data_IF_343304109224
#
_entry.id   IF_343304109224
#
_cell.length_a   1.000
_cell.length_b   1.000
_cell.length_c   1.000
_cell.angle_alpha   90.00
_cell.angle_beta   90.00
_cell.angle_gamma   90.00
#
_symmetry.space_group_name_H-M   'P 1'
#
loop_
_entity.id
_entity.type
_entity.pdbx_description
1 polymer ?
#
# COMPACT_ATOMS: atom_id res chain seq x y z
N UNK A 1 5.73 -8.31 0.82
CA UNK A 1 6.09 -9.03 2.05
C UNK A 1 5.70 -10.45 2.23
N UNK A 2 6.15 -10.88 2.90
CA UNK A 2 5.78 -12.57 3.17
C UNK A 2 4.30 -12.73 3.24
N UNK A 3 4.21 -13.80 3.08
CA UNK A 3 2.74 -13.65 2.72
C UNK A 3 1.93 -13.91 4.33
N UNK A 4 2.93 -14.79 5.30
CA UNK A 4 2.27 -14.42 6.84
C UNK A 4 1.78 -12.89 7.18
N UNK A 5 2.00 -12.35 6.64
CA UNK A 5 1.48 -10.35 7.24
C UNK A 5 0.46 -10.59 6.39
N UNK A 6 -0.52 -11.25 5.77
CA UNK A 6 -1.38 -10.41 5.34
C UNK A 6 -2.93 -11.00 6.53
N UNK A 7 -3.52 -9.68 6.33
CA UNK A 7 -4.39 -10.05 7.82
C UNK A 7 -4.23 -9.36 9.18
N UNK A 8 -3.03 -9.09 9.18
CA UNK A 8 -2.37 -9.01 10.39
C UNK A 8 -2.06 -7.23 11.18
N UNK A 9 -2.53 -7.02 12.28
CA UNK A 9 -2.01 -5.90 12.47
C UNK A 9 -0.69 -6.08 13.20
N UNK A 10 0.14 -4.87 12.66
CA UNK A 10 1.43 -4.81 13.29
C UNK A 10 2.06 -3.63 13.36
N UNK A 11 3.00 -3.31 14.33
CA UNK A 11 3.73 -2.03 14.52
C UNK A 11 4.55 -1.45 13.20
N UNK A 12 5.52 -0.41 13.33
CA UNK A 12 6.88 -0.32 12.83
C UNK A 12 7.92 -0.95 12.51
N UNK A 13 7.82 -1.80 13.57
CA UNK A 13 9.13 -2.81 14.11
C UNK A 13 8.16 -4.06 13.46
N UNK A 14 7.42 -4.40 13.17
CA UNK A 14 7.13 -5.76 12.25
C UNK A 14 6.48 -6.41 13.69
N UNK A 15 6.03 -6.29 14.98
CA UNK A 15 5.73 -7.21 15.95
C UNK A 15 4.26 -7.36 15.98
N UNK A 16 3.75 -8.31 15.97
CA UNK A 16 2.11 -8.42 15.69
C UNK A 16 1.71 -7.77 17.37
N UNK A 17 0.45 -6.97 17.11
CA UNK A 17 0.14 -6.28 18.63
C UNK A 17 -1.99 -6.38 17.92
N UNK A 18 -1.80 -8.00 17.25
CA UNK A 18 -3.71 -8.14 17.12
C UNK A 18 -3.74 -9.36 18.04
N UNK A 19 -3.01 -9.97 18.31
CA UNK A 19 -3.19 -11.00 20.07
C UNK A 19 -3.29 -12.17 19.11
N UNK A 20 -2.81 -12.67 17.89
CA UNK A 20 -3.35 -13.77 17.02
C UNK A 20 -1.93 -14.33 16.92
N UNK A 21 -0.93 -14.37 18.36
CA UNK A 21 0.30 -15.25 18.48
C UNK A 21 1.64 -14.30 17.44
N UNK A 22 2.05 -15.61 16.77
CA UNK A 22 3.43 -14.67 16.12
C UNK A 22 3.13 -15.35 14.81
N UNK A 23 3.90 -14.25 13.72
CA UNK A 23 3.65 -14.36 12.47
C UNK A 23 4.93 -14.86 11.45
N UNK A 24 4.69 -16.26 10.93
CA UNK A 24 5.71 -17.12 10.35
C UNK A 24 5.82 -16.51 8.99
N UNK A 25 7.16 -15.99 9.03
CA UNK A 25 7.67 -14.96 7.77
C UNK A 25 9.25 -15.61 7.84
N UNK A 26 9.49 -16.60 6.26
CA UNK A 26 10.70 -17.04 5.95
C UNK A 26 11.80 -15.69 5.62
N UNK A 27 11.52 -14.82 5.41
CA UNK A 27 12.41 -13.78 4.88
C UNK A 27 12.27 -12.68 5.48
N UNK A 28 13.59 -11.31 5.75
CA UNK A 28 13.70 -10.37 5.94
C UNK A 28 13.98 -9.45 5.39
N UNK A 29 13.42 -7.91 5.44
CA UNK A 29 14.01 -6.71 4.61
C UNK A 29 14.45 -5.83 5.12
N UNK A 30 15.23 -4.97 5.21
CA UNK A 30 16.12 -3.87 5.38
C UNK A 30 14.61 -2.63 5.14
N UNK A 31 14.62 -1.89 6.46
CA UNK A 31 13.41 -0.94 6.12
C UNK A 31 14.26 0.36 5.26
N UNK A 32 15.33 0.53 5.07
CA UNK A 32 16.21 1.57 4.30
C UNK A 32 16.55 0.28 2.77
N UNK A 33 16.17 0.59 1.83
CA UNK A 33 16.99 0.20 0.58
C UNK A 33 16.34 1.02 -0.57
N UNK A 34 17.30 1.05 -1.35
CA UNK A 34 17.67 1.96 -2.75
C UNK A 34 16.20 1.41 -3.45
N UNK A 35 14.95 2.91 -4.25
CA UNK A 35 14.04 2.50 -4.98
C UNK A 35 14.40 2.00 -5.99
N UNK A 36 13.61 1.25 -7.07
CA UNK A 36 14.18 0.84 -8.30
C UNK A 36 14.36 1.91 -9.33
N UNK A 37 15.81 1.57 -10.27
CA UNK A 37 16.32 2.93 -10.97
C UNK A 37 15.41 2.95 -12.27
N UNK A 38 15.88 3.32 -13.37
CA UNK A 38 15.22 4.05 -14.36
C UNK A 38 14.79 3.10 -15.16
N UNK A 39 15.64 1.97 -15.64
CA UNK A 39 15.62 1.04 -16.24
C UNK A 39 15.04 -0.04 -15.68
N UNK A 40 14.64 -0.08 -14.53
CA UNK A 40 13.61 -1.42 -14.28
C UNK A 40 12.17 -1.01 -13.70
N UNK A 41 11.96 0.86 -14.03
CA UNK A 41 10.34 1.10 -14.29
C UNK A 41 9.69 0.68 -15.77
N UNK A 42 8.61 0.18 -15.75
CA UNK A 42 7.75 0.48 -17.27
C UNK A 42 6.46 1.27 -16.59
N UNK A 43 6.46 1.88 -17.63
CA UNK A 43 4.84 3.00 -18.24
C UNK A 43 3.93 2.39 -17.72
N UNK A 44 3.06 2.86 -16.58
CA UNK A 44 1.82 2.09 -16.27
C UNK A 44 0.79 2.20 -17.23
N UNK A 45 -0.16 0.78 -17.72
CA UNK A 45 -0.44 0.57 -18.48
C UNK A 45 -2.01 -0.18 -17.74
N UNK A 46 -1.90 -0.53 -16.47
CA UNK A 46 -2.75 -1.37 -16.11
C UNK A 46 -3.25 -0.28 -14.56
N UNK A 47 -4.85 -0.22 -15.19
CA UNK A 47 -6.18 0.60 -13.84
C UNK A 47 -6.00 -0.38 -12.73
N UNK A 48 -5.89 0.60 -11.42
CA UNK A 48 -6.25 0.18 -9.86
C UNK A 48 -7.50 0.98 -9.54
N UNK A 49 -8.73 -0.13 -9.73
CA UNK A 49 -9.94 0.60 -9.29
C UNK A 49 -9.98 0.66 -7.98
N UNK A 50 -10.57 1.85 -7.47
CA UNK A 50 -10.79 2.15 -6.33
C UNK A 50 -12.31 1.86 -5.78
N UNK A 51 -13.46 1.82 -6.89
CA UNK A 51 -14.53 1.63 -6.39
C UNK A 51 -15.78 2.74 -6.18
N UNK A 52 -15.02 4.29 -6.41
CA UNK A 52 -15.47 5.06 -6.48
C UNK A 52 -15.96 6.16 -7.81
N UNK A 53 -17.11 6.45 -8.59
CA UNK A 53 -17.26 6.48 -9.17
C UNK A 53 -16.92 7.50 -9.97
N UNK A 54 -16.72 8.45 -9.25
CA UNK A 54 -16.00 10.21 -9.23
C UNK A 54 -14.77 10.12 -9.47
N UNK A 55 -13.70 9.23 -8.43
CA UNK A 55 -12.72 8.76 -9.01
C UNK A 55 -12.47 7.85 -10.05
N UNK A 56 -12.74 6.52 -10.28
CA UNK A 56 -12.64 6.03 -11.38
C UNK A 56 -12.95 6.92 -12.77
N UNK A 57 -13.76 7.51 -12.88
CA UNK A 57 -14.17 8.12 -13.78
C UNK A 57 -13.38 9.40 -14.40
N UNK A 58 -12.92 10.35 -13.23
CA UNK A 58 -12.61 11.32 -13.67
C UNK A 58 -10.81 11.73 -13.43
N UNK A 59 -10.56 10.63 -12.49
CA UNK A 59 -9.24 10.70 -12.09
C UNK A 59 -8.91 9.72 -11.99
N UNK A 60 -8.77 8.67 -13.02
CA UNK A 60 -8.32 6.90 -13.04
C UNK A 60 -6.83 6.87 -12.39
N UNK A 61 -6.37 5.59 -11.77
CA UNK A 61 -5.21 5.50 -10.75
C UNK A 61 -4.97 4.37 -11.57
N UNK A 62 -3.50 4.32 -11.85
CA UNK A 62 -2.99 3.25 -12.69
C UNK A 62 -2.38 2.47 -11.39
N UNK A 63 -1.90 1.21 -11.72
CA UNK A 63 -1.15 0.74 -10.60
C UNK A 63 0.40 1.00 -11.13
N UNK A 64 1.00 0.87 -9.93
CA UNK A 64 2.72 1.79 -9.50
C UNK A 64 2.26 3.42 -8.96
N UNK A 65 0.78 4.23 -9.75
CA UNK A 65 1.02 5.35 -9.51
C UNK A 65 1.05 6.18 -7.92
N UNK A 66 1.51 7.23 -8.14
CA UNK A 66 1.26 7.69 -6.73
C UNK A 66 0.36 8.98 -6.65
N UNK A 67 -0.87 8.63 -5.83
CA UNK A 67 -2.18 9.94 -5.97
C UNK A 67 -2.24 10.78 -4.88
N UNK A 68 -1.75 11.44 -4.55
CA UNK A 68 -1.95 12.65 -3.51
C UNK A 68 -3.74 12.98 -3.16
N UNK A 69 -3.97 12.48 -1.77
CA UNK A 69 -5.48 12.79 -1.00
C UNK A 69 -5.10 13.63 -0.15
N UNK A 70 -5.76 14.80 -0.19
CA UNK A 70 -5.44 15.96 0.49
C UNK A 70 -6.82 16.78 0.77
N UNK A 71 -7.50 17.56 1.84
CA UNK A 71 -8.69 17.68 2.58
C UNK A 71 -8.24 18.37 3.87
N UNK A 72 -9.17 19.08 4.33
CA UNK A 72 -9.34 19.93 5.70
C UNK A 72 -9.41 19.00 6.69
N UNK A 73 -9.30 18.87 7.92
CA UNK A 73 -9.49 17.91 9.04
C UNK A 73 -11.65 18.37 9.43
N UNK A 74 -12.24 17.39 9.03
CA UNK A 74 -13.44 17.98 9.11
C UNK A 74 -14.12 18.04 7.46
N UNK A 75 -14.75 16.87 6.77
CA UNK A 75 -15.64 16.40 6.04
C UNK A 75 -15.95 15.27 6.09
N UNK A 76 -16.86 14.62 6.89
CA UNK A 76 -16.97 13.41 7.30
C UNK A 76 -16.87 12.14 6.40
N UNK A 77 -16.30 11.11 7.06
CA UNK A 77 -16.15 9.58 7.10
C UNK A 77 -17.29 8.96 7.60
N UNK A 78 -19.11 9.31 7.06
CA UNK A 78 -19.55 8.53 7.59
C UNK A 78 -20.29 7.48 6.42
#
# INVERSE_FOLDING_TARGET
>A
MPSGYLGRVVNALAKPIDGRGEISASDSRLIESPAPGIISRRSMYEPLQTGLIDIDSMIPIGRGQRKLIIGDRQVKHQ
#
